data_IF_602912741584
#
_entry.id   IF_602912741584
#
_cell.length_a   1.000
_cell.length_b   1.000
_cell.length_c   1.000
_cell.angle_alpha   90.00
_cell.angle_beta   90.00
_cell.angle_gamma   90.00
#
_symmetry.space_group_name_H-M   'P 1'
#
loop_
_entity.id
_entity.type
_entity.pdbx_description
1 polymer ?
#
# COMPACT_ATOMS: atom_id res chain seq x y z
N UNK A 1 4.39 -36.09 36.21
CA UNK A 1 4.09 -34.94 35.79
C UNK A 1 5.04 -34.46 34.46
N UNK A 2 5.38 -34.88 33.62
CA UNK A 2 6.15 -34.98 33.22
C UNK A 2 5.99 -33.35 31.98
N UNK A 3 6.77 -32.68 32.03
CA UNK A 3 5.75 -31.52 30.95
C UNK A 3 6.65 -31.47 29.67
N UNK A 4 6.23 -31.66 28.44
CA UNK A 4 6.18 -32.08 27.14
C UNK A 4 6.90 -30.65 26.76
N UNK A 5 8.18 -30.02 26.05
CA UNK A 5 8.97 -29.73 25.52
C UNK A 5 7.84 -28.25 24.59
N UNK A 6 8.07 -27.33 24.64
CA UNK A 6 7.27 -26.42 23.80
C UNK A 6 8.58 -26.52 22.61
N UNK A 7 8.04 -27.05 21.46
CA UNK A 7 8.62 -26.65 20.05
C UNK A 7 9.02 -25.27 19.57
N UNK A 8 10.27 -25.09 19.77
CA UNK A 8 10.50 -24.01 19.62
C UNK A 8 10.15 -23.78 18.02
N UNK A 9 9.60 -22.69 17.52
CA UNK A 9 9.38 -22.09 16.21
C UNK A 9 10.86 -21.33 15.82
N UNK A 10 11.26 -22.00 14.37
CA UNK A 10 12.25 -22.03 13.72
C UNK A 10 11.70 -20.91 13.13
N UNK A 11 12.94 -19.82 13.57
CA UNK A 11 12.81 -18.33 12.78
C UNK A 11 12.23 -18.67 11.27
N UNK A 12 11.75 -18.46 10.58
CA UNK A 12 11.42 -18.53 9.10
C UNK A 12 12.49 -17.56 8.88
N UNK A 13 13.45 -17.83 7.77
CA UNK A 13 13.86 -17.13 7.03
C UNK A 13 13.30 -16.55 5.96
N UNK A 14 12.76 -15.46 5.73
CA UNK A 14 12.13 -14.84 4.85
C UNK A 14 13.37 -14.35 3.45
N UNK A 15 14.07 -15.59 3.05
CA UNK A 15 14.50 -15.37 1.58
C UNK A 15 13.54 -15.75 0.46
N UNK A 16 12.65 -14.71 0.13
CA UNK A 16 11.87 -15.00 -0.86
C UNK A 16 12.31 -15.11 -2.15
N UNK A 17 12.56 -16.27 -2.59
CA UNK A 17 12.99 -16.90 -3.59
C UNK A 17 12.05 -17.29 -5.17
N UNK A 18 11.70 -16.29 -5.32
CA UNK A 18 9.97 -16.92 -6.32
C UNK A 18 8.91 -16.19 -5.93
N UNK A 19 8.07 -16.02 -6.77
CA UNK A 19 6.59 -15.99 -6.83
C UNK A 19 6.20 -17.27 -6.68
N UNK A 20 5.33 -17.30 -6.22
CA UNK A 20 4.27 -18.34 -6.17
C UNK A 20 3.00 -18.92 -7.11
N UNK A 21 3.27 -17.53 -8.13
CA UNK A 21 2.50 -17.55 -9.31
C UNK A 21 3.70 -17.62 -10.69
N UNK A 22 3.45 -18.11 -11.77
CA UNK A 22 4.39 -17.90 -13.16
C UNK A 22 3.67 -15.90 -13.29
N UNK A 23 5.03 -15.59 -13.66
CA UNK A 23 5.05 -13.61 -14.21
C UNK A 23 5.43 -13.92 -15.24
N UNK A 24 4.00 -14.07 -16.69
CA UNK A 24 4.55 -14.32 -18.00
C UNK A 24 5.30 -13.17 -18.25
N UNK A 25 6.20 -13.63 -19.23
CA UNK A 25 7.29 -12.60 -20.04
C UNK A 25 6.66 -12.35 -21.45
N UNK A 26 7.37 -11.39 -22.08
CA UNK A 26 6.69 -11.23 -23.23
C UNK A 26 7.00 -12.50 -24.36
N UNK A 27 7.11 -13.70 -24.30
CA UNK A 27 7.72 -14.48 -25.34
C UNK A 27 6.44 -15.38 -24.88
N UNK A 28 6.11 -16.04 -23.62
CA UNK A 28 4.92 -16.75 -23.07
C UNK A 28 3.97 -16.12 -23.00
N UNK A 29 3.68 -15.06 -23.41
CA UNK A 29 1.84 -14.24 -23.25
C UNK A 29 1.42 -14.50 -24.73
N UNK A 30 -0.28 -14.65 -24.11
CA UNK A 30 -0.84 -14.90 -24.98
C UNK A 30 -1.29 -13.72 -25.65
N UNK A 31 -1.65 -13.37 -26.84
CA UNK A 31 -1.98 -12.16 -27.77
C UNK A 31 -2.66 -11.42 -26.81
N UNK A 32 -3.44 -11.79 -26.30
CA UNK A 32 -4.47 -10.71 -25.23
C UNK A 32 -3.56 -10.39 -24.15
N UNK A 33 -2.78 -11.35 -23.68
CA UNK A 33 -1.68 -10.44 -22.65
C UNK A 33 -0.72 -9.63 -23.07
N UNK A 34 -0.59 -9.83 -24.33
CA UNK A 34 0.38 -9.08 -25.14
C UNK A 34 -0.23 -7.60 -25.42
N UNK A 35 -1.35 -7.80 -25.62
CA UNK A 35 -2.28 -6.39 -26.37
C UNK A 35 -2.26 -5.30 -24.46
N UNK A 36 -2.86 -5.84 -23.76
CA UNK A 36 -2.96 -5.68 -22.54
C UNK A 36 -1.89 -5.08 -21.91
N UNK A 37 -0.81 -5.59 -22.16
CA UNK A 37 0.53 -5.38 -21.58
C UNK A 37 1.07 -4.07 -21.96
N UNK A 38 0.71 -4.13 -23.68
CA UNK A 38 1.20 -2.52 -24.45
C UNK A 38 0.48 -1.93 -24.02
N UNK A 39 -0.46 -1.89 -23.63
CA UNK A 39 -1.95 -1.02 -23.37
C UNK A 39 -0.84 -0.31 -22.27
N UNK A 40 -0.80 -0.65 -21.44
CA UNK A 40 -0.04 -0.61 -19.72
C UNK A 40 0.87 0.77 -20.18
N UNK A 41 2.15 -0.33 -20.97
CA UNK A 41 3.35 0.17 -21.16
C UNK A 41 3.75 1.55 -21.62
N UNK A 42 2.57 1.56 -22.68
CA UNK A 42 2.46 2.88 -23.17
C UNK A 42 1.21 4.19 -23.29
N UNK A 43 0.89 3.38 -21.65
CA UNK A 43 -0.26 4.45 -20.98
C UNK A 43 0.84 4.96 -19.92
N UNK A 44 -0.06 5.92 -19.12
CA UNK A 44 0.56 6.76 -18.13
C UNK A 44 1.33 5.88 -16.91
N UNK A 45 1.16 4.81 -16.88
CA UNK A 45 2.09 4.21 -16.09
C UNK A 45 3.55 3.55 -16.84
N UNK A 46 4.04 3.94 -17.83
CA UNK A 46 5.55 3.33 -18.91
C UNK A 46 5.94 1.83 -18.43
N UNK A 47 5.43 1.32 -17.29
CA UNK A 47 6.05 -0.15 -17.11
C UNK A 47 4.88 -1.29 -16.86
N UNK A 48 5.18 -2.16 -16.77
CA UNK A 48 4.11 -3.27 -16.47
C UNK A 48 4.97 -3.81 -15.05
N UNK A 49 4.85 -3.70 -14.11
CA UNK A 49 5.49 -4.30 -12.74
C UNK A 49 4.98 -4.98 -11.52
N UNK A 50 4.75 -5.50 -10.81
CA UNK A 50 4.19 -5.48 -9.24
C UNK A 50 3.03 -6.75 -9.25
N UNK A 51 1.72 -6.20 -8.90
CA UNK A 51 0.72 -7.18 -8.96
C UNK A 51 0.12 -7.15 -10.24
N UNK A 52 0.47 -6.08 -11.57
CA UNK A 52 -0.58 -6.01 -12.93
C UNK A 52 0.17 -7.27 -13.73
N UNK A 53 1.30 -7.39 -13.13
CA UNK A 53 2.02 -9.19 -13.97
C UNK A 53 1.45 -10.13 -14.11
N UNK A 54 1.09 -10.52 -12.52
CA UNK A 54 0.22 -11.16 -11.93
C UNK A 54 -1.43 -11.44 -12.27
N UNK A 55 -1.78 -10.14 -11.94
CA UNK A 55 -3.01 -9.56 -12.80
C UNK A 55 -3.39 -10.03 -14.35
N UNK A 56 -2.30 -10.18 -15.34
CA UNK A 56 -2.45 -10.66 -16.49
C UNK A 56 -2.51 -12.65 -16.87
N UNK A 57 -2.68 -12.93 -15.95
CA UNK A 57 -3.35 -14.22 -15.55
C UNK A 57 -4.97 -14.07 -16.24
N UNK A 58 -5.37 -13.04 -16.03
CA UNK A 58 -6.65 -12.61 -16.18
C UNK A 58 -6.14 -11.06 -16.87
N UNK A 59 -6.31 -11.10 -18.33
CA UNK A 59 -6.03 -10.05 -19.07
C UNK A 59 -6.95 -8.44 -19.02
N UNK A 60 -8.44 -9.51 -18.85
CA UNK A 60 -9.48 -8.32 -18.55
C UNK A 60 -9.41 -7.29 -17.11
N UNK A 61 -9.08 -8.11 -16.36
CA UNK A 61 -9.29 -7.76 -15.03
C UNK A 61 -7.59 -6.73 -14.79
N UNK A 62 -6.61 -7.39 -15.29
CA UNK A 62 -5.35 -6.37 -15.50
C UNK A 62 -5.97 -4.80 -16.26
N UNK A 63 -6.15 -5.25 -17.30
CA UNK A 63 -7.15 -3.69 -17.98
C UNK A 63 -7.70 -3.08 -17.39
N UNK A 64 -8.87 -3.40 -16.66
CA UNK A 64 -9.49 -2.46 -15.99
C UNK A 64 -8.68 -2.02 -14.20
N UNK A 65 -7.91 -2.80 -13.68
CA UNK A 65 -7.15 -2.73 -12.34
C UNK A 65 -6.32 -1.68 -13.40
N UNK A 66 -5.81 -1.72 -14.20
CA UNK A 66 -4.55 -0.38 -14.53
C UNK A 66 -4.95 0.64 -14.55
N UNK A 67 -6.89 0.94 -15.33
CA UNK A 67 -7.36 2.35 -15.65
C UNK A 67 -7.77 2.64 -14.05
N UNK A 68 -8.06 1.91 -13.57
CA UNK A 68 -8.76 2.04 -12.00
C UNK A 68 -7.61 3.11 -11.48
N UNK A 69 -6.29 2.10 -11.22
CA UNK A 69 -5.14 2.89 -10.64
C UNK A 69 -4.62 3.85 -11.54
N UNK A 70 -4.87 4.28 -12.43
CA UNK A 70 -3.82 5.62 -13.13
C UNK A 70 -5.35 6.69 -12.40
N UNK A 71 -7.11 5.61 -12.80
CA UNK A 71 -7.65 7.37 -12.40
C UNK A 71 -7.06 8.10 -10.87
N UNK A 72 -7.16 6.96 -9.99
CA UNK A 72 -7.06 7.15 -8.29
C UNK A 72 -5.41 7.80 -7.82
N UNK A 73 -4.25 7.54 -9.07
CA UNK A 73 -3.36 8.08 -9.12
C UNK A 73 -3.10 9.67 -9.70
N UNK A 74 -3.79 9.67 -10.49
CA UNK A 74 -3.68 10.79 -11.44
C UNK A 74 -4.71 11.88 -11.37
N UNK A 75 -5.86 11.30 -11.02
CA UNK A 75 -7.02 12.44 -10.66
C UNK A 75 -7.69 12.34 -10.43
N UNK A 76 -7.20 12.08 -9.06
CA UNK A 76 -8.23 12.59 -8.25
C UNK A 76 -7.98 14.09 -7.10
N UNK A 77 -8.99 14.91 -6.25
CA UNK A 77 -8.41 15.94 -5.66
C UNK A 77 -7.83 16.28 -4.95
N UNK A 78 -7.25 14.92 -4.28
CA UNK A 78 -6.03 15.01 -3.24
C UNK A 78 -4.57 15.49 -3.79
N UNK A 79 -3.74 15.85 -3.13
CA UNK A 79 -2.89 16.52 -3.37
C UNK A 79 -1.72 15.04 -3.41
N UNK A 80 -1.40 14.83 -4.32
CA UNK A 80 -0.16 13.51 -4.87
C UNK A 80 0.68 12.91 -3.40
N UNK A 81 0.85 14.24 -2.35
CA UNK A 81 1.53 13.99 -1.41
C UNK A 81 0.40 13.24 -0.12
N UNK A 82 -0.32 14.01 -0.12
CA UNK A 82 -1.70 12.78 0.64
C UNK A 82 -2.01 11.66 0.35
N UNK A 83 -2.34 11.77 -1.22
CA UNK A 83 -2.24 9.92 -1.70
C UNK A 83 -1.12 8.98 -1.16
N UNK A 84 0.26 9.84 -0.89
CA UNK A 84 1.48 8.97 -1.33
C UNK A 84 1.24 8.78 0.06
N UNK A 85 1.03 9.41 1.50
CA UNK A 85 0.89 9.01 2.56
C UNK A 85 -0.11 8.21 2.91
N UNK A 86 -1.36 7.80 2.58
CA UNK A 86 -2.41 7.05 2.28
C UNK A 86 -1.89 5.80 2.12
N UNK A 87 -1.28 6.08 0.92
CA UNK A 87 -0.21 4.13 0.53
C UNK A 87 0.41 4.14 1.31
N UNK A 88 1.39 4.70 1.72
CA UNK A 88 2.29 4.30 2.58
C UNK A 88 1.55 3.12 3.93
N UNK A 89 0.69 4.35 4.38
CA UNK A 89 -0.06 3.84 5.54
C UNK A 89 -0.79 2.79 5.49
N UNK A 90 -1.47 2.46 4.00
CA UNK A 90 -2.14 1.13 3.65
C UNK A 90 -1.05 -0.32 3.47
N UNK A 91 0.61 0.53 3.01
CA UNK A 91 1.41 -0.81 2.22
C UNK A 91 2.12 -0.96 4.04
N UNK A 92 2.39 -0.25 5.32
CA UNK A 92 2.45 -0.73 6.54
C UNK A 92 1.89 -1.77 7.03
N UNK A 93 0.34 -1.36 7.12
CA UNK A 93 -0.63 -1.98 7.65
C UNK A 93 -0.46 -3.69 7.40
N UNK A 94 -0.79 -3.59 5.87
CA UNK A 94 -0.29 -4.76 5.22
C UNK A 94 1.03 -5.66 4.96
N UNK A 95 2.26 -4.76 4.96
CA UNK A 95 3.34 -5.03 5.18
C UNK A 95 3.98 -5.76 4.00
N UNK A 96 3.02 -4.66 3.07
CA UNK A 96 3.50 -4.49 1.55
C UNK A 96 4.74 -4.24 1.16
N UNK A 97 5.78 -4.95 1.60
CA UNK A 97 7.24 -4.74 1.24
C UNK A 97 7.62 -4.04 -0.27
N UNK A 98 7.01 -4.35 -1.48
CA UNK A 98 7.57 -4.22 -2.66
C UNK A 98 6.68 -2.42 -2.75
N UNK A 99 5.17 -2.38 -2.80
CA UNK A 99 4.25 -1.71 -2.42
C UNK A 99 5.07 0.17 -1.58
N UNK A 100 5.33 -0.51 -0.55
CA UNK A 100 6.57 0.20 0.12
C UNK A 100 7.32 1.17 0.00
N UNK A 101 8.40 0.13 -0.77
CA UNK A 101 9.51 0.92 -1.43
C UNK A 101 9.41 1.37 -2.67
N UNK A 102 8.44 1.19 -3.21
CA UNK A 102 7.56 2.13 -4.63
C UNK A 102 7.36 3.35 -4.47
N UNK A 103 6.37 3.31 -3.36
CA UNK A 103 5.49 4.96 -2.95
C UNK A 103 6.37 5.49 -1.97
N UNK A 104 7.33 5.15 -1.28
CA UNK A 104 8.36 5.33 -0.19
C UNK A 104 9.00 6.67 -1.32
N UNK A 105 9.59 6.15 -2.67
CA UNK A 105 10.26 6.98 -3.24
C UNK A 105 9.29 8.78 -3.84
N UNK A 106 7.99 7.55 -4.20
CA UNK A 106 6.88 8.78 -4.62
C UNK A 106 6.65 9.72 -3.52
N UNK A 107 6.33 9.36 -2.48
CA UNK A 107 6.28 9.98 -1.47
C UNK A 107 7.24 11.32 -0.87
N UNK A 108 8.53 10.89 -1.09
CA UNK A 108 9.73 11.56 -0.87
C UNK A 108 9.63 12.63 -2.14
N UNK A 109 9.61 12.54 -3.15
CA UNK A 109 9.38 13.09 -4.53
C UNK A 109 8.24 13.87 -4.46
N UNK A 110 7.03 13.76 -3.65
CA UNK A 110 5.66 14.46 -3.97
C UNK A 110 6.10 15.27 -2.46
N UNK A 111 7.03 15.78 -1.85
CA UNK A 111 7.15 16.39 -0.37
C UNK A 111 6.72 15.91 1.06
N UNK A 112 6.68 14.51 1.23
CA UNK A 112 6.35 13.95 2.14
C UNK A 112 7.39 13.51 3.43
N UNK A 113 7.45 14.28 4.13
CA UNK A 113 8.41 14.57 5.30
C UNK A 113 9.12 12.92 5.72
N UNK A 114 10.46 13.14 5.42
CA UNK A 114 11.07 11.70 5.70
C UNK A 114 11.40 11.25 7.18
N UNK A 115 10.97 12.34 7.99
CA UNK A 115 10.25 12.22 9.86
C UNK A 115 9.13 10.91 9.76
N UNK A 116 7.91 11.84 8.99
CA UNK A 116 7.02 11.06 8.40
C UNK A 116 6.70 9.69 7.95
N UNK A 117 7.53 9.61 7.25
CA UNK A 117 7.87 8.42 6.17
C UNK A 117 8.37 7.29 7.35
N UNK A 118 9.40 7.94 8.11
CA UNK A 118 9.98 6.63 9.16
C UNK A 118 9.23 6.30 10.08
N UNK A 119 8.77 7.37 10.78
CA UNK A 119 7.39 6.86 11.70
C UNK A 119 6.38 5.96 11.27
N UNK A 120 6.09 6.03 10.13
CA UNK A 120 5.08 5.38 10.24
C UNK A 120 5.51 3.59 9.39
N UNK A 121 7.27 3.69 8.99
CA UNK A 121 7.22 2.47 8.73
C UNK A 121 7.64 1.37 10.08
N UNK A 122 8.08 2.62 11.34
CA UNK A 122 8.75 2.07 12.64
C UNK A 122 6.70 1.41 13.21
N UNK A 123 5.58 2.13 12.73
CA UNK A 123 4.38 1.98 13.12
C UNK A 123 4.37 2.91 14.61
N UNK A 124 5.10 3.87 14.25
CA UNK A 124 5.08 5.28 15.35
C UNK A 124 3.86 5.83 14.80
N UNK A 125 3.92 7.17 15.65
CA UNK A 125 2.67 7.92 15.25
C UNK A 125 3.59 9.35 14.94
N UNK A 126 3.56 9.22 13.51
CA UNK A 126 4.23 10.58 13.25
C UNK A 126 4.06 11.87 13.80
N UNK A 127 4.69 13.10 13.90
CA UNK A 127 4.37 14.33 14.09
C UNK A 127 3.74 14.85 12.70
N UNK A 128 3.04 14.96 12.69
CA UNK A 128 1.81 15.54 11.53
C UNK A 128 1.69 17.59 12.11
N UNK A 129 2.02 18.47 11.23
CA UNK A 129 2.04 19.75 11.28
C UNK A 129 0.88 20.18 10.73
N UNK A 130 0.50 19.62 9.48
CA UNK A 130 0.11 20.40 8.64
C UNK A 130 -1.79 19.67 8.76
N UNK A 131 -2.83 20.29 9.07
CA UNK A 131 -4.43 19.79 9.39
C UNK A 131 -4.47 18.88 8.39
N UNK A 132 -4.48 19.42 6.89
CA UNK A 132 -4.58 18.11 6.14
C UNK A 132 -3.81 16.67 6.14
N UNK A 133 -2.89 16.59 6.77
CA UNK A 133 -1.97 15.37 6.87
C UNK A 133 -2.82 14.65 7.72
N UNK A 134 -3.00 15.17 9.01
CA UNK A 134 -3.62 14.97 10.32
C UNK A 134 -5.16 14.08 9.59
N UNK A 135 -5.72 14.85 8.99
CA UNK A 135 -7.04 14.70 8.50
C UNK A 135 -7.45 13.31 7.25
N UNK A 136 -6.17 13.35 6.82
CA UNK A 136 -6.11 12.01 5.77
C UNK A 136 -5.06 10.55 6.77
N UNK A 137 -5.01 11.12 7.85
CA UNK A 137 -4.06 10.08 9.01
C UNK A 137 -5.15 9.58 9.30
N UNK A 138 -6.23 10.10 10.03
CA UNK A 138 -7.11 9.95 10.98
C UNK A 138 -7.88 8.60 10.04
N UNK A 139 -8.52 9.79 8.71
CA UNK A 139 -9.52 8.69 8.24
C UNK A 139 -9.14 7.23 7.61
N UNK A 140 -7.53 7.56 7.36
CA UNK A 140 -6.75 5.93 6.41
C UNK A 140 -7.15 4.70 7.88
N UNK A 141 -6.29 5.36 9.09
CA UNK A 141 -6.06 4.80 10.28
C UNK A 141 -7.37 4.10 10.66
N UNK A 142 -8.17 5.16 10.74
CA UNK A 142 -9.69 4.42 11.37
C UNK A 142 -10.26 3.52 10.11
N UNK A 143 -10.24 3.54 8.66
CA UNK A 143 -10.59 2.91 7.70
C UNK A 143 -9.57 1.75 7.69
N UNK A 144 -8.69 1.49 7.82
CA UNK A 144 -7.68 0.32 8.06
C UNK A 144 -7.80 -0.40 9.37
N UNK A 145 -8.24 0.21 10.52
CA UNK A 145 -7.94 -0.51 11.67
C UNK A 145 -9.78 -1.30 11.71
N UNK A 146 -10.78 -0.34 11.97
CA UNK A 146 -12.04 -0.79 11.58
C UNK A 146 -12.92 -0.82 10.82
N UNK A 147 -12.61 -1.05 9.44
CA UNK A 147 -13.24 -0.94 8.30
C UNK A 147 -14.59 0.10 8.05
N UNK A 148 -14.64 0.83 9.29
CA UNK A 148 -15.48 2.04 9.07
C UNK A 148 -14.69 3.66 9.81
N UNK A 149 -15.27 4.98 9.47
CA UNK A 149 -14.55 5.85 9.89
C UNK A 149 -14.89 6.64 11.00
N UNK A 150 -14.66 7.16 12.07
CA UNK A 150 -15.75 8.08 12.52
C UNK A 150 -16.09 9.43 12.83
N UNK A 151 -17.14 9.76 12.75
CA UNK A 151 -17.93 11.17 12.31
C UNK A 151 -17.13 12.04 12.40
N UNK A 152 -15.73 12.42 13.65
CA UNK A 152 -15.31 13.71 13.31
C UNK A 152 -14.01 13.51 12.09
N UNK A 153 -13.84 12.11 11.93
CA UNK A 153 -12.50 11.81 10.83
C UNK A 153 -13.11 12.00 9.20
N UNK A 154 -14.15 11.34 9.25
CA UNK A 154 -15.41 11.91 8.12
C UNK A 154 -15.70 13.05 8.20
N UNK A 155 -16.36 14.26 8.48
CA UNK A 155 -16.51 15.30 8.58
C UNK A 155 -15.51 16.08 8.37
N UNK A 156 -14.03 15.99 8.72
CA UNK A 156 -12.73 16.81 8.35
C UNK A 156 -12.30 16.62 6.81
N UNK A 157 -12.67 15.50 6.34
CA UNK A 157 -12.08 15.18 4.57
C UNK A 157 -13.28 15.43 4.26
N UNK A 158 -14.68 15.96 4.69
CA UNK A 158 -15.49 15.76 3.81
C UNK A 158 -15.59 17.81 3.46
N UNK A 159 -15.11 18.29 4.59
CA UNK A 159 -15.12 19.71 4.84
C UNK A 159 -14.25 20.23 4.03
N UNK A 160 -12.51 19.42 3.70
CA UNK A 160 -11.89 20.20 2.86
C UNK A 160 -12.07 19.24 1.65
N UNK A 161 -12.57 18.30 0.94
CA UNK A 161 -12.14 17.72 0.09
C UNK A 161 -13.85 17.51 -0.98
N UNK A 162 -14.79 18.06 0.18
CA UNK A 162 -16.19 17.13 -0.31
C UNK A 162 -16.69 15.36 -0.40
N UNK A 163 -17.86 15.63 -0.81
CA UNK A 163 -18.30 13.81 -1.04
C UNK A 163 -16.92 13.57 -1.97
N UNK A 164 -16.86 13.99 -3.13
CA UNK A 164 -15.61 13.71 -4.03
C UNK A 164 -14.66 13.42 -3.66
N UNK A 165 -13.93 13.69 -2.53
CA UNK A 165 -12.84 13.73 -2.10
C UNK A 165 -13.00 12.55 -0.84
N UNK A 166 -13.83 12.35 -0.29
CA UNK A 166 -13.93 11.02 0.48
C UNK A 166 -14.49 9.73 -0.16
N UNK A 167 -15.44 9.68 -1.56
CA UNK A 167 -15.35 8.66 -2.08
C UNK A 167 -13.57 8.33 -2.94
N UNK A 168 -12.89 9.11 -3.43
CA UNK A 168 -11.67 9.10 -4.18
C UNK A 168 -10.48 8.48 -2.71
N UNK A 169 -10.83 9.08 -1.44
CA UNK A 169 -9.82 8.13 -0.93
C UNK A 169 -10.10 6.81 0.03
N UNK A 170 -11.25 6.84 0.23
CA UNK A 170 -11.45 5.45 0.25
C UNK A 170 -11.38 4.67 -0.80
N UNK A 171 -11.29 4.71 -2.05
CA UNK A 171 -11.05 4.14 -3.30
C UNK A 171 -9.90 3.43 -3.36
N UNK A 172 -9.07 4.73 -2.88
CA UNK A 172 -7.89 4.73 -3.13
C UNK A 172 -7.22 3.84 -2.06
N UNK A 173 -7.53 3.84 -0.80
CA UNK A 173 -7.05 2.52 0.28
C UNK A 173 -7.62 1.69 -0.30
N UNK A 174 -8.74 1.25 -0.63
CA UNK A 174 -9.46 0.01 -1.21
C UNK A 174 -8.61 -0.29 -2.03
N UNK A 175 -7.96 -0.02 -3.27
CA UNK A 175 -7.02 -0.43 -4.03
C UNK A 175 -6.11 -0.60 -3.45
N UNK A 176 -5.14 0.05 -2.71
CA UNK A 176 -4.05 -0.27 -2.47
C UNK A 176 -3.96 -1.21 -1.68
N UNK A 177 -5.31 -1.77 -1.23
CA UNK A 177 -5.10 -3.05 -0.27
C UNK A 177 -5.53 -4.48 -0.84
N UNK A 178 -5.93 -4.26 -2.25
CA UNK A 178 -5.93 -5.31 -3.39
C UNK A 178 -4.51 -5.25 -3.87
N UNK A 179 -3.78 -4.16 -4.14
CA UNK A 179 -2.38 -4.36 -4.43
C UNK A 179 -1.52 -4.93 -3.44
N UNK A 180 -1.54 -4.51 -2.21
CA UNK A 180 -0.94 -5.38 -0.91
C UNK A 180 -0.99 -6.57 -0.98
N UNK A 181 -2.33 -7.35 -0.71
CA UNK A 181 -2.58 -8.57 -1.05
C UNK A 181 -2.17 -9.23 -1.96
N UNK A 182 -2.34 -8.82 -3.39
CA UNK A 182 -1.56 -9.35 -4.66
C UNK A 182 -0.61 -9.52 -4.43
N UNK A 183 0.13 -8.90 -4.35
CA UNK A 183 2.03 -9.10 -3.93
C UNK A 183 2.11 -9.56 -2.55
N UNK A 184 1.58 -9.64 -1.41
CA UNK A 184 1.66 -10.64 -0.53
C UNK A 184 1.56 -12.33 -0.50
N UNK A 185 0.03 -12.26 -1.53
CA UNK A 185 -0.33 -13.61 -1.88
C UNK A 185 0.58 -14.40 -2.19
N UNK A 186 0.99 -13.98 -3.35
CA UNK A 186 1.87 -14.23 -4.86
C UNK A 186 2.92 -14.28 -4.51
N UNK A 187 3.75 -13.77 -3.24
CA UNK A 187 4.70 -13.24 -3.34
C UNK A 187 6.16 -12.85 -4.41
N UNK A 188 5.13 -11.80 -4.66
CA UNK A 188 5.65 -10.98 -5.75
C UNK A 188 7.29 -10.26 -5.21
N UNK A 189 8.27 -10.87 -6.06
CA UNK A 189 9.45 -10.27 -5.47
C UNK A 189 10.18 -9.21 -5.87
N UNK A 190 10.33 -8.46 -5.36
CA UNK A 190 11.27 -7.16 -5.21
C UNK A 190 11.99 -7.03 -6.71
N UNK A 191 11.57 -5.82 -7.13
CA UNK A 191 12.56 -5.06 -8.36
C UNK A 191 14.10 -4.97 -7.75
N UNK A 192 14.81 -5.41 -8.65
CA UNK A 192 16.08 -4.93 -8.27
C UNK A 192 16.86 -3.72 -8.13
N UNK A 193 17.02 -2.88 -7.10
CA UNK A 193 17.28 -1.53 -6.43
C UNK A 193 16.42 -1.26 -5.10
N UNK A 194 15.32 -2.22 -5.28
CA UNK A 194 14.17 -2.29 -3.53
C UNK A 194 14.68 -2.95 -2.69
N UNK A 195 15.22 -2.24 -1.20
CA UNK A 195 15.82 -3.19 -0.24
C UNK A 195 14.58 -3.18 0.81
N UNK A 196 14.65 -4.15 1.67
CA UNK A 196 13.68 -4.89 2.66
C UNK A 196 13.76 -3.72 3.64
N UNK A 197 12.46 -2.83 3.83
CA UNK A 197 12.61 -1.83 4.93
C UNK A 197 11.40 -2.21 5.89
N UNK A 198 10.31 -3.50 5.77
CA UNK A 198 9.19 -3.84 7.01
C UNK A 198 9.23 -5.17 7.04
N UNK A 199 11.01 -5.55 7.58
CA UNK A 199 11.06 -6.79 8.04
C UNK A 199 10.75 -7.65 9.16
N UNK A 200 10.70 -6.00 10.36
CA UNK A 200 10.10 -6.26 11.69
C UNK A 200 8.68 -6.56 12.19
N UNK A 201 8.43 -6.32 11.06
CA UNK A 201 6.52 -6.74 11.40
C UNK A 201 5.91 -8.14 10.97
N UNK A 202 6.92 -8.49 10.04
CA UNK A 202 7.40 -9.83 8.83
C UNK A 202 7.46 -11.17 10.11
N UNK A 203 8.82 -10.59 10.72
CA UNK A 203 9.72 -11.48 11.60
C UNK A 203 8.59 -12.14 12.71
N UNK A 204 7.96 -10.52 12.83
CA UNK A 204 7.59 -11.08 14.70
C UNK A 204 6.42 -11.57 14.55
N UNK A 205 5.55 -11.62 13.83
CA UNK A 205 4.31 -12.09 13.48
C UNK A 205 3.55 -12.15 11.93
N UNK A 206 4.51 -12.89 11.41
CA UNK A 206 3.58 -13.55 9.71
C UNK A 206 2.27 -13.44 10.10
N UNK A 207 1.74 -12.86 9.15
CA UNK A 207 0.42 -12.74 9.04
C UNK A 207 -0.63 -11.92 9.77
N UNK A 208 0.37 -11.15 10.52
CA UNK A 208 -0.60 -10.10 11.66
C UNK A 208 -0.21 -8.79 10.93
N UNK A 209 -1.46 -7.79 10.72
CA UNK A 209 -1.19 -6.50 10.33
C UNK A 209 -0.67 -5.95 11.39
N UNK A 210 -0.03 -5.14 10.76
CA UNK A 210 0.57 -3.71 11.64
C UNK A 210 -0.56 -2.69 11.91
N UNK A 211 -0.60 -2.28 13.32
CA UNK A 211 -1.78 -1.39 13.64
C UNK A 211 -1.15 -0.18 13.33
N UNK A 212 -1.83 0.81 12.79
CA UNK A 212 -1.66 2.57 12.97
C UNK A 212 -1.51 3.32 14.11
N UNK A 213 -0.60 3.88 15.13
CA UNK A 213 -1.08 4.00 15.88
C UNK A 213 -1.89 5.52 16.21
N UNK A 214 -2.99 6.01 17.03
CA UNK A 214 -3.35 7.08 17.04
C UNK A 214 -2.59 8.38 17.16
N UNK A 215 -2.55 9.92 16.49
CA UNK A 215 -1.81 10.50 16.89
C UNK A 215 -2.23 11.42 18.06
N UNK A 216 -1.10 12.36 18.53
CA UNK A 216 -1.23 12.67 19.92
C UNK A 216 -2.32 13.84 19.74
N UNK A 217 -2.94 14.06 20.73
CA UNK A 217 -3.75 15.08 20.78
C UNK A 217 -3.39 16.35 20.42
N UNK A 218 -3.60 17.68 19.57
CA UNK A 218 -3.09 18.48 19.65
C UNK A 218 -3.04 19.30 20.99
N UNK A 219 -2.33 20.29 21.02
CA UNK A 219 -2.35 20.97 22.42
C UNK A 219 -3.24 22.24 21.89
N UNK A 220 -4.48 22.00 23.00
CA UNK A 220 -5.49 23.27 23.50
C UNK A 220 -4.41 24.72 22.78
N UNK A 221 -4.90 25.07 21.55
CA UNK A 221 -4.26 26.46 21.36
C UNK A 221 -5.10 27.82 22.50
#
# INVERSE_FOLDING_TARGET
>A
MTATPSAGRMPIAVTRTGARISLPDADGMSAEQKRVRDAIINGRRGELVGPLRAALHNPELAERWSQLGETLRYRTRLPTRLSELAVLMTARVWNSELEWGVHRRAAEAAGLEVATIEAIRDGAAPALADPADREVYDFVRDMLTGGDVGEAAYQAVLARWGEGGVVELTALVGYYCMVALTLNVHRIPLPSGLGVELVAGRVEAPGRLTPLPALPVAPAG
#
